data_IF_872507363157
#
_entry.id   IF_872507363157
#
_cell.length_a   1.000
_cell.length_b   1.000
_cell.length_c   1.000
_cell.angle_alpha   90.00
_cell.angle_beta   90.00
_cell.angle_gamma   90.00
#
_symmetry.space_group_name_H-M   'P 1'
#
loop_
_entity.id
_entity.type
_entity.pdbx_description
1 polymer ?
#
# COMPACT_ATOMS: atom_id res chain seq x y z
N UNK A 1 51.15 15.88 8.30
CA UNK A 1 49.93 16.11 8.98
C UNK A 1 49.38 17.92 7.37
N UNK A 2 48.90 17.18 6.11
CA UNK A 2 48.65 17.41 5.39
C UNK A 2 47.46 17.00 4.77
N UNK A 3 46.31 17.52 5.18
CA UNK A 3 44.59 17.06 3.90
C UNK A 3 44.28 17.93 3.21
N UNK A 4 44.35 17.57 2.25
CA UNK A 4 43.05 18.52 1.15
C UNK A 4 42.66 17.52 0.56
N UNK A 5 41.31 18.33 0.02
CA UNK A 5 40.02 17.14 -0.08
C UNK A 5 39.33 17.14 -1.04
N UNK A 6 37.93 16.45 -0.71
CA UNK A 6 36.84 16.52 -1.80
C UNK A 6 36.94 16.16 -3.18
N UNK A 7 36.60 14.93 -2.62
CA UNK A 7 35.77 14.00 -3.69
C UNK A 7 34.30 14.15 -3.73
N UNK A 8 34.30 15.31 -3.63
CA UNK A 8 32.39 16.27 -3.74
C UNK A 8 32.10 16.08 -4.80
N UNK A 9 30.80 15.41 -5.17
CA UNK A 9 29.99 15.51 -6.62
C UNK A 9 30.61 13.91 -7.49
N UNK A 10 30.38 13.36 -6.60
CA UNK A 10 29.85 11.75 -7.45
C UNK A 10 28.67 12.35 -7.99
N UNK A 11 28.42 12.81 -9.41
CA UNK A 11 27.61 13.07 -10.60
C UNK A 11 26.61 11.84 -10.21
N UNK A 12 25.34 12.40 -10.66
CA UNK A 12 24.17 11.22 -10.41
C UNK A 12 24.30 10.16 -11.65
N UNK A 13 24.65 9.21 -12.05
CA UNK A 13 25.07 8.39 -13.18
C UNK A 13 23.42 7.92 -13.42
N UNK A 14 23.44 8.96 -14.91
CA UNK A 14 22.19 8.95 -15.41
C UNK A 14 21.85 7.64 -15.79
N UNK A 15 20.95 7.34 -15.55
CA UNK A 15 20.55 5.26 -15.26
C UNK A 15 20.51 5.35 -16.85
N UNK A 16 21.13 4.28 -17.53
CA UNK A 16 20.99 3.92 -19.56
C UNK A 16 19.58 4.12 -19.18
N UNK A 17 19.36 3.93 -20.54
CA UNK A 17 18.57 4.41 -21.41
C UNK A 17 17.93 2.33 -21.04
N UNK A 18 16.90 2.55 -20.03
CA UNK A 18 15.78 1.32 -20.01
C UNK A 18 15.45 0.66 -21.37
N UNK A 19 15.98 -0.25 -21.90
CA UNK A 19 15.21 -1.02 -22.61
C UNK A 19 14.54 -1.73 -22.65
N UNK A 20 12.68 -0.85 -23.16
CA UNK A 20 11.60 -1.07 -23.01
C UNK A 20 11.32 -2.10 -23.38
N UNK A 21 11.09 -3.54 -22.24
CA UNK A 21 10.80 -4.44 -22.67
C UNK A 21 9.59 -4.78 -23.29
N UNK A 22 9.22 -5.27 -24.40
CA UNK A 22 7.77 -5.14 -25.24
C UNK A 22 7.46 -3.80 -26.12
N UNK A 23 7.92 -3.81 -27.31
CA UNK A 23 7.16 -2.45 -28.17
C UNK A 23 5.47 -2.52 -27.95
N UNK A 24 5.25 -3.01 -27.19
CA UNK A 24 3.71 -2.29 -26.73
C UNK A 24 3.57 -1.51 -25.90
N UNK A 25 2.44 -0.31 -26.22
CA UNK A 25 1.76 0.31 -24.87
C UNK A 25 1.37 0.22 -24.08
N UNK A 26 1.60 0.94 -22.64
CA UNK A 26 1.67 0.93 -21.34
C UNK A 26 -0.12 0.57 -21.37
N UNK A 27 -0.81 1.26 -22.26
CA UNK A 27 -2.20 0.75 -22.54
C UNK A 27 -2.74 -0.72 -22.96
N UNK A 28 -2.00 -1.30 -23.98
CA UNK A 28 -2.05 -2.40 -23.99
C UNK A 28 -2.02 -3.27 -22.77
N UNK A 29 -0.95 -3.48 -22.25
CA UNK A 29 -0.18 -4.16 -21.05
C UNK A 29 -1.48 -4.02 -19.78
N UNK A 30 -1.75 -2.82 -19.82
CA UNK A 30 -2.89 -2.59 -18.96
C UNK A 30 -4.14 -2.96 -19.03
N UNK A 31 -4.91 -2.83 -20.18
CA UNK A 31 -5.80 -3.83 -20.98
C UNK A 31 -6.10 -5.42 -20.90
N UNK A 32 -4.76 -5.82 -21.45
CA UNK A 32 -4.23 -7.83 -21.32
C UNK A 32 -4.62 -8.23 -20.08
N UNK A 33 -3.72 -7.52 -19.04
CA UNK A 33 -3.67 -7.80 -17.46
C UNK A 33 -4.70 -7.42 -16.82
N UNK A 34 -5.48 -6.01 -17.03
CA UNK A 34 -6.65 -5.98 -16.06
C UNK A 34 -7.56 -7.28 -15.59
N UNK A 35 -7.65 -8.24 -16.07
CA UNK A 35 -8.31 -9.43 -15.45
C UNK A 35 -7.58 -10.16 -14.72
N UNK A 36 -6.80 -10.06 -14.73
CA UNK A 36 -5.27 -10.43 -13.14
C UNK A 36 -5.92 -10.07 -12.12
N UNK A 37 -6.16 -8.70 -12.14
CA UNK A 37 -6.36 -7.41 -10.76
C UNK A 37 -7.32 -8.53 -10.50
N UNK A 38 -8.54 -8.83 -11.10
CA UNK A 38 -9.70 -9.03 -9.97
C UNK A 38 -9.24 -10.59 -9.52
N UNK A 39 -8.72 -11.61 -10.42
CA UNK A 39 -8.55 -12.82 -9.88
C UNK A 39 -7.85 -12.57 -8.37
N UNK A 40 -6.26 -11.90 -8.70
CA UNK A 40 -5.38 -11.64 -7.45
C UNK A 40 -6.44 -10.63 -6.50
N UNK A 41 -7.15 -10.25 -6.60
CA UNK A 41 -7.97 -9.12 -5.57
C UNK A 41 -9.07 -10.68 -4.86
N UNK A 42 -9.66 -11.41 -5.43
CA UNK A 42 -10.19 -12.00 -4.56
C UNK A 42 -9.65 -13.34 -3.85
N UNK A 43 -8.08 -13.48 -4.49
CA UNK A 43 -7.48 -14.63 -3.71
C UNK A 43 -6.95 -13.87 -2.28
N UNK A 44 -7.03 -12.53 -1.96
CA UNK A 44 -6.61 -11.63 -1.18
C UNK A 44 -7.74 -11.83 -0.24
N UNK A 45 -8.47 -11.25 -0.48
CA UNK A 45 -9.87 -10.60 -0.12
C UNK A 45 -10.16 -12.42 0.69
N UNK A 46 -10.16 -13.82 -0.24
CA UNK A 46 -10.91 -14.48 0.46
C UNK A 46 -9.98 -15.33 1.53
N UNK A 47 -8.58 -14.55 2.31
CA UNK A 47 -8.01 -15.00 3.35
C UNK A 47 -7.68 -13.93 4.26
N UNK A 48 -8.62 -12.92 3.83
CA UNK A 48 -8.28 -11.97 5.42
C UNK A 48 -9.50 -11.57 5.61
N UNK A 49 -10.66 -11.56 4.74
CA UNK A 49 -11.86 -10.73 5.33
C UNK A 49 -12.76 -11.05 6.73
N UNK A 50 -12.61 -9.75 7.02
CA UNK A 50 -14.05 -9.29 8.33
C UNK A 50 -14.17 -7.51 7.62
N UNK A 51 -13.19 -7.20 7.33
CA UNK A 51 -13.60 -5.34 7.51
C UNK A 51 -13.33 -4.81 6.20
N UNK A 52 -12.63 -5.53 4.92
CA UNK A 52 -11.97 -4.23 3.88
C UNK A 52 -13.19 -4.85 2.66
N UNK A 53 -13.27 -3.73 1.92
CA UNK A 53 -14.01 -4.64 0.60
C UNK A 53 -13.30 -4.69 -0.80
N UNK A 54 -14.41 -5.41 -1.43
CA UNK A 54 -13.10 -5.81 -2.46
C UNK A 54 -13.18 -5.05 -3.50
N UNK A 55 -13.74 -3.91 -4.05
CA UNK A 55 -13.45 -2.80 -4.76
C UNK A 55 -12.45 -2.05 -4.43
N UNK A 56 -12.03 -1.81 -3.32
CA UNK A 56 -10.90 -1.64 -3.06
C UNK A 56 -9.74 -1.73 -3.19
N UNK A 57 -9.93 -3.29 -3.01
CA UNK A 57 -8.75 -4.25 -3.41
C UNK A 57 -8.33 -4.48 -4.68
N UNK A 58 -9.39 -4.19 -5.52
CA UNK A 58 -9.08 -3.76 -7.25
C UNK A 58 -8.82 -3.02 -7.42
N UNK A 59 -8.91 -1.28 -6.96
CA UNK A 59 -8.91 -0.51 -7.34
C UNK A 59 -7.04 -0.23 -7.30
N UNK A 60 -6.80 -0.79 -5.67
CA UNK A 60 -5.36 -1.01 -5.29
C UNK A 60 -4.44 -1.40 -6.49
N UNK A 61 -5.26 -2.62 -6.89
CA UNK A 61 -4.36 -3.35 -7.63
C UNK A 61 -4.22 -3.47 -9.27
N UNK A 62 -5.53 -1.69 -9.71
CA UNK A 62 -5.06 -1.89 -11.01
C UNK A 62 -3.83 -0.35 -10.90
N UNK A 63 -4.01 0.49 -10.27
CA UNK A 63 -2.72 1.99 -9.74
C UNK A 63 -1.61 0.63 -10.05
N UNK A 64 -1.37 -0.41 -9.26
CA UNK A 64 0.33 -1.08 -9.26
C UNK A 64 0.00 -2.32 -10.46
N UNK A 65 -0.80 -2.53 -11.27
CA UNK A 65 -0.49 -2.30 -12.61
C UNK A 65 -0.13 -1.48 -13.49
N UNK A 66 -0.90 -0.29 -13.07
CA UNK A 66 -0.17 0.75 -14.40
C UNK A 66 1.37 0.52 -13.34
N UNK A 67 1.12 0.85 -12.44
CA UNK A 67 3.20 1.02 -12.28
C UNK A 67 3.83 0.44 -12.54
N UNK A 68 3.38 -1.28 -12.87
CA UNK A 68 4.22 -2.31 -13.28
C UNK A 68 4.47 -2.20 -14.58
N UNK A 69 3.30 -1.86 -15.87
CA UNK A 69 3.58 -1.68 -17.10
C UNK A 69 4.52 -0.53 -17.15
N UNK A 70 4.58 0.47 -16.42
CA UNK A 70 5.41 2.05 -17.14
C UNK A 70 6.75 1.70 -16.44
N UNK A 71 7.22 0.28 -14.93
CA UNK A 71 8.14 0.16 -14.47
C UNK A 71 8.90 -1.41 -14.92
N UNK A 72 8.39 -1.77 -15.80
CA UNK A 72 9.02 -3.48 -16.13
C UNK A 72 9.97 -3.15 -17.25
N UNK A 73 10.88 -4.39 -16.93
CA UNK A 73 12.10 -4.26 -18.00
C UNK A 73 12.28 -6.03 -17.99
N UNK A 74 12.50 -6.09 -19.36
CA UNK A 74 12.33 -7.89 -19.40
C UNK A 74 13.93 -8.60 -18.99
N UNK A 75 13.64 -8.84 -18.16
CA UNK A 75 14.96 -9.47 -17.46
C UNK A 75 14.85 -11.10 -17.30
N UNK A 76 14.24 -11.81 -18.09
CA UNK A 76 14.30 -13.12 -18.34
C UNK A 76 13.14 -13.52 -18.00
N UNK A 77 12.10 -12.94 -17.54
CA UNK A 77 10.61 -13.44 -16.82
C UNK A 77 9.59 -12.67 -17.58
N UNK A 78 8.30 -13.52 -17.97
CA UNK A 78 6.97 -12.82 -18.35
C UNK A 78 6.80 -11.50 -17.73
N UNK A 79 6.13 -10.39 -17.97
CA UNK A 79 5.79 -9.20 -17.57
C UNK A 79 4.66 -9.88 -16.36
N UNK A 80 3.70 -10.76 -16.89
CA UNK A 80 2.60 -11.35 -16.02
C UNK A 80 3.23 -11.77 -14.40
N UNK A 81 4.16 -12.45 -14.60
CA UNK A 81 4.61 -12.99 -13.58
C UNK A 81 5.21 -11.72 -12.64
N UNK A 82 6.18 -10.80 -13.27
CA UNK A 82 6.41 -9.37 -12.51
C UNK A 82 5.32 -8.65 -11.73
N UNK A 83 4.29 -8.80 -12.57
CA UNK A 83 2.51 -7.94 -12.25
C UNK A 83 2.00 -8.29 -11.13
N UNK A 84 2.17 -9.68 -11.28
CA UNK A 84 1.18 -10.73 -10.43
C UNK A 84 2.00 -10.87 -8.97
N UNK A 85 3.51 -10.32 -8.68
CA UNK A 85 4.10 -10.03 -7.21
C UNK A 85 3.69 -8.85 -7.02
N UNK A 86 3.95 -7.85 -7.90
CA UNK A 86 3.32 -6.22 -7.75
C UNK A 86 2.11 -5.76 -7.00
N UNK A 87 0.91 -6.23 -7.88
CA UNK A 87 -0.52 -6.09 -7.52
C UNK A 87 -0.64 -6.88 -6.01
N UNK A 88 -0.29 -8.21 -5.81
CA UNK A 88 -0.49 -8.71 -4.60
C UNK A 88 0.05 -7.86 -3.55
N UNK A 89 1.50 -7.41 -3.74
CA UNK A 89 2.00 -6.55 -2.59
C UNK A 89 1.27 -5.35 -2.39
N UNK A 90 0.87 -4.88 -3.22
CA UNK A 90 0.32 -3.68 -3.19
C UNK A 90 -1.20 -4.05 -2.75
N UNK A 91 -1.91 -4.09 -2.66
CA UNK A 91 -3.29 -5.29 -2.22
C UNK A 91 -3.07 -5.39 -0.82
N UNK A 92 -1.75 -6.67 -0.36
CA UNK A 92 -1.71 -7.10 1.08
C UNK A 92 -0.84 -5.23 2.25
N UNK A 93 -0.31 -4.21 1.19
CA UNK A 93 -0.08 -3.45 2.11
C UNK A 93 -0.89 -2.18 2.33
N UNK A 94 -2.14 -2.08 1.57
CA UNK A 94 -3.25 -1.85 2.18
C UNK A 94 -4.02 -2.39 2.94
N UNK A 95 -4.32 -3.56 3.04
CA UNK A 95 -5.08 -4.36 4.39
C UNK A 95 -4.13 -3.89 5.27
N UNK A 96 -3.07 -3.79 5.15
CA UNK A 96 -1.98 -3.84 6.80
C UNK A 96 -2.37 -2.02 7.13
N UNK A 97 -2.42 -1.44 6.33
CA UNK A 97 -2.41 0.23 6.25
C UNK A 97 -4.04 0.12 6.94
N UNK A 98 -5.43 -0.28 6.69
CA UNK A 98 -6.46 0.06 7.23
C UNK A 98 -6.54 -0.90 8.46
N UNK A 99 -5.86 -2.00 8.63
CA UNK A 99 -5.88 -2.88 10.08
C UNK A 99 -5.01 -1.43 11.04
N UNK A 100 -3.64 -1.00 10.32
CA UNK A 100 -3.09 -0.30 11.86
C UNK A 100 -3.77 1.27 12.05
N UNK A 101 -4.88 1.75 11.38
CA UNK A 101 -6.17 2.58 11.00
C UNK A 101 -6.53 2.16 12.10
N UNK A 102 -7.39 1.06 12.29
CA UNK A 102 -8.52 0.54 12.88
C UNK A 102 -7.89 0.37 14.20
N UNK A 103 -6.40 -0.34 14.56
CA UNK A 103 -5.73 -0.92 15.87
C UNK A 103 -5.86 0.65 16.28
N UNK A 104 -5.25 1.58 15.84
CA UNK A 104 -4.97 3.19 16.56
C UNK A 104 -6.18 4.28 16.82
N UNK A 105 -7.28 3.78 15.93
CA UNK A 105 -8.82 4.42 16.12
C UNK A 105 -9.19 3.42 17.77
N UNK A 106 -9.30 2.29 17.82
CA UNK A 106 -9.60 1.52 19.29
C UNK A 106 -8.56 1.95 20.34
N UNK A 107 -7.03 2.37 20.25
CA UNK A 107 -6.60 2.79 21.34
C UNK A 107 -7.01 4.33 21.95
N UNK A 108 -7.44 4.85 20.37
CA UNK A 108 -7.34 6.23 20.97
C UNK A 108 -8.77 5.93 21.59
N UNK A 109 -10.13 5.81 21.49
CA UNK A 109 -11.29 5.10 21.78
C UNK A 109 -10.78 4.67 23.42
N UNK A 110 -9.96 3.76 23.46
CA UNK A 110 -9.77 3.43 25.14
C UNK A 110 -9.34 4.29 26.29
N UNK A 111 -8.42 5.35 25.64
CA UNK A 111 -7.72 6.33 25.99
C UNK A 111 -8.84 7.35 26.61
N UNK A 112 -9.64 7.98 25.53
CA UNK A 112 -11.07 8.77 25.94
C UNK A 112 -11.82 8.45 26.95
N UNK A 113 -12.17 6.57 26.71
CA UNK A 113 -12.69 6.26 28.04
C UNK A 113 -12.13 6.59 29.66
N UNK A 114 -11.19 5.83 29.68
CA UNK A 114 -10.32 6.21 30.92
C UNK A 114 -9.85 7.36 31.15
N UNK A 115 -9.78 8.76 30.61
CA UNK A 115 -9.44 10.03 30.89
C UNK A 115 -10.66 10.09 31.68
N UNK A 116 -12.10 9.85 30.22
CA UNK A 116 -13.28 10.24 30.69
C UNK A 116 -13.80 9.74 32.57
N UNK A 117 -13.29 8.67 32.70
CA UNK A 117 -13.78 7.86 33.71
C UNK A 117 -12.94 8.42 35.20
N UNK A 118 -11.63 8.69 34.80
CA UNK A 118 -10.97 9.50 35.83
C UNK A 118 -11.40 11.31 35.99
N UNK A 119 -11.67 11.90 34.85
CA UNK A 119 -12.72 13.07 35.46
C UNK A 119 -13.62 13.15 36.07
N UNK A 120 -14.48 11.66 35.89
CA UNK A 120 -15.45 11.50 36.68
C UNK A 120 -15.64 11.25 37.70
N UNK A 121 -14.40 10.26 38.07
CA UNK A 121 -13.89 10.38 39.52
C UNK A 121 -13.27 11.44 40.36
N UNK A 122 -12.50 11.81 39.53
CA UNK A 122 -12.20 13.26 40.34
C UNK A 122 -13.45 14.15 40.83
N UNK A 123 -14.15 14.94 39.46
CA UNK A 123 -15.25 15.08 39.91
C UNK A 123 -16.70 15.45 40.73
N UNK A 124 -16.33 13.74 41.63
CA UNK A 124 -17.71 13.46 41.92
C UNK A 124 -19.18 13.19 41.29
N UNK A 125 -18.76 13.31 39.78
CA UNK A 125 -20.01 13.68 39.12
C UNK A 125 -20.57 12.11 38.85
N UNK A 126 -21.86 12.13 39.59
CA UNK A 126 -22.49 10.62 38.88
C UNK A 126 -23.38 10.87 37.70
N UNK A 127 -23.10 9.76 36.71
CA UNK A 127 -23.58 10.05 35.73
C UNK A 127 -25.15 10.94 35.21
N UNK A 128 -24.82 11.77 34.46
CA UNK A 128 -25.94 12.70 33.93
C UNK A 128 -26.53 11.48 33.08
N UNK A 129 -27.39 11.07 33.17
CA UNK A 129 -28.66 10.12 32.62
C UNK A 129 -29.23 11.14 31.40
N UNK A 130 -29.16 11.17 30.26
CA UNK A 130 -29.80 11.20 29.22
C UNK A 130 -31.24 10.94 29.10
N UNK A 131 -32.51 12.31 29.29
CA UNK A 131 -33.87 11.84 28.88
C UNK A 131 -33.94 10.62 27.29
#
# INVERSE_FOLDING_TARGET
MRIEPAEQFAAPMARAPRVRGYGESVEALVDEYAPLVRKIAWQVFSRVSRTSELDDLIQTGLIALIEASQNYEERGFAFATYATTRIRGAMIDQLRREADVGRSAMVAAKRIHATRAALEQQLMRARASPP
#
